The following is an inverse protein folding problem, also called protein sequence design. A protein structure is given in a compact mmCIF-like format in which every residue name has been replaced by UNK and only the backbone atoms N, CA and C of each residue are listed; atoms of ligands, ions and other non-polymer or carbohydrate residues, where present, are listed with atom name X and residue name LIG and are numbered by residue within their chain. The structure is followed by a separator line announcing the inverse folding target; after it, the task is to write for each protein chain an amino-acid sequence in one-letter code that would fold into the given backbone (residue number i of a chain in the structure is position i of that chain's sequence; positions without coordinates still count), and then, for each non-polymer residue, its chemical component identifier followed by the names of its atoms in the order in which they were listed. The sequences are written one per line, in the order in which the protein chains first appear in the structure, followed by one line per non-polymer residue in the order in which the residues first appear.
data_IF_615032836618
#
_entry.id   IF_615032836618
#
_cell.length_a   1.000
_cell.length_b   1.000
_cell.length_c   1.000
_cell.angle_alpha   90.00
_cell.angle_beta   90.00
_cell.angle_gamma   90.00
#
_symmetry.space_group_name_H-M   'P 1'
#
loop_
_entity.id
_entity.type
_entity.pdbx_description
1 polymer ?
#
# COMPACT_ATOMS: atom_id res chain seq x y z
N UNK A 1 3.17 13.88 8.44
CA UNK A 1 4.00 13.27 9.35
C UNK A 1 5.61 13.80 8.17
N UNK A 2 6.87 13.39 8.61
CA UNK A 2 7.92 13.08 8.28
C UNK A 2 8.25 12.52 7.31
N UNK A 3 8.17 12.52 6.16
CA UNK A 3 8.70 11.15 4.85
C UNK A 3 9.59 10.31 5.42
N UNK A 4 8.69 8.91 5.60
CA UNK A 4 10.10 7.30 5.96
C UNK A 4 10.80 7.30 4.40
N UNK A 5 11.85 7.64 4.13
CA UNK A 5 12.46 6.83 2.92
C UNK A 5 13.88 6.35 3.30
N UNK A 6 13.55 5.23 3.45
CA UNK A 6 14.33 3.48 3.72
C UNK A 6 14.87 3.17 2.82
N UNK A 7 16.45 3.02 2.01
CA UNK A 7 16.94 1.84 1.33
C UNK A 7 17.41 0.80 1.95
N UNK A 8 17.61 -0.17 1.47
CA UNK A 8 18.53 -1.50 1.86
C UNK A 8 17.67 -1.88 3.59
N UNK A 9 18.82 -1.71 4.67
CA UNK A 9 18.32 -2.42 5.40
C UNK A 9 17.62 -1.02 6.74
N UNK A 10 17.46 0.07 5.53
CA UNK A 10 16.87 1.04 6.55
C UNK A 10 15.51 1.13 6.65
N UNK A 11 14.87 0.16 5.30
CA UNK A 11 13.71 0.23 4.66
C UNK A 11 12.78 -0.95 5.55
N UNK A 12 13.63 -1.74 6.48
CA UNK A 12 13.76 -2.70 7.25
C UNK A 12 12.90 -2.33 8.91
N UNK A 13 13.37 -0.53 9.10
CA UNK A 13 12.63 -0.46 9.88
C UNK A 13 11.52 0.77 9.50
N UNK A 14 10.21 0.46 10.05
CA UNK A 14 8.99 0.71 10.05
C UNK A 14 8.80 2.07 10.24
N UNK A 15 9.47 2.68 11.02
CA UNK A 15 9.57 4.61 11.30
C UNK A 15 10.57 4.99 10.82
N UNK A 16 11.33 4.64 9.98
CA UNK A 16 12.62 5.04 9.54
C UNK A 16 12.78 6.22 9.93
N UNK A 17 13.75 7.32 10.42
CA UNK A 17 14.47 8.54 10.30
C UNK A 17 15.48 8.54 9.96
N UNK A 18 15.74 8.89 8.86
CA UNK A 18 17.30 9.26 8.71
C UNK A 18 17.85 10.30 9.19
N UNK A 19 19.29 9.54 9.51
CA UNK A 19 19.83 11.11 10.43
C UNK A 19 21.06 11.03 9.89
N UNK A 20 22.35 11.94 10.26
CA UNK A 20 23.68 11.83 9.71
C UNK A 20 24.17 10.76 9.82
N UNK A 21 24.10 9.43 11.04
CA UNK A 21 24.88 8.99 11.23
C UNK A 21 23.88 7.69 10.49
N UNK A 22 22.71 7.46 10.20
CA UNK A 22 21.72 6.16 9.73
C UNK A 22 22.30 6.45 8.33
N UNK A 23 22.15 7.86 7.75
CA UNK A 23 21.57 7.92 6.06
C UNK A 23 22.43 6.99 5.30
N UNK A 24 22.05 7.00 4.04
CA UNK A 24 22.58 5.72 3.17
C UNK A 24 22.14 6.49 1.64
N UNK A 25 22.85 6.20 1.03
CA UNK A 25 23.04 6.44 -0.65
C UNK A 25 22.06 5.19 -1.12
N UNK A 26 21.05 5.47 -2.23
CA UNK A 26 20.43 4.79 -2.53
C UNK A 26 21.30 4.05 -3.26
N UNK A 27 21.57 2.83 -3.80
CA UNK A 27 22.26 1.94 -5.01
C UNK A 27 21.45 1.36 -5.70
N UNK A 28 21.93 1.28 -6.94
CA UNK A 28 20.89 0.47 -8.06
C UNK A 28 20.63 -0.88 -7.37
N UNK A 29 21.39 -1.79 -6.56
CA UNK A 29 20.19 -3.27 -6.35
C UNK A 29 19.76 -2.80 -5.01
N UNK A 30 19.71 -1.69 -5.00
CA UNK A 30 18.93 -1.68 -3.41
C UNK A 30 17.22 -1.49 -3.66
N UNK A 31 16.39 -2.48 -2.70
CA UNK A 31 15.25 -2.13 -2.49
C UNK A 31 14.97 -0.79 -1.91
N UNK A 32 14.64 0.40 -2.10
CA UNK A 32 13.88 1.13 -1.56
C UNK A 32 12.33 1.56 -0.98
N UNK A 33 12.17 1.67 0.05
CA UNK A 33 10.98 2.31 0.52
C UNK A 33 10.58 3.55 1.10
N UNK A 34 9.49 4.28 0.51
CA UNK A 34 9.17 5.92 0.58
C UNK A 34 7.94 5.68 0.53
N UNK A 35 7.70 5.81 2.23
CA UNK A 35 6.04 6.39 2.95
C UNK A 35 6.31 7.85 3.15
N UNK A 36 5.55 8.66 2.18
CA UNK A 36 5.31 9.91 2.65
C UNK A 36 3.70 10.12 2.15
N UNK A 37 3.43 11.74 3.29
CA UNK A 37 1.85 12.07 3.41
C UNK A 37 2.02 13.55 3.22
N UNK A 38 1.24 14.35 2.64
CA UNK A 38 0.43 15.88 3.30
C UNK A 38 -0.40 16.00 3.62
N UNK A 39 -0.27 17.24 4.58
CA UNK A 39 -1.53 17.94 4.91
C UNK A 39 -1.98 19.05 4.09
N UNK A 40 -3.29 18.88 3.59
CA UNK A 40 -4.20 19.97 2.70
C UNK A 40 -5.04 20.49 3.06
N UNK A 41 -5.74 21.49 3.02
CA UNK A 41 -6.60 21.81 3.65
C UNK A 41 -7.92 21.29 3.74
N UNK A 42 -7.86 20.33 2.42
CA UNK A 42 -9.03 19.46 2.04
C UNK A 42 -9.04 18.11 2.69
N UNK A 43 -8.10 17.59 2.72
CA UNK A 43 -7.83 16.29 3.34
C UNK A 43 -6.09 16.00 3.59
N UNK A 44 -6.14 14.89 3.92
CA UNK A 44 -4.48 14.26 4.90
C UNK A 44 -4.47 13.39 3.62
N UNK A 45 -2.82 13.49 3.02
CA UNK A 45 -2.78 12.23 2.44
C UNK A 45 -1.79 11.03 2.65
N UNK A 46 -1.72 10.07 2.35
CA UNK A 46 -0.94 9.12 3.39
C UNK A 46 -0.95 7.58 1.74
N UNK A 47 0.51 7.43 1.62
CA UNK A 47 1.28 6.71 0.56
C UNK A 47 2.55 6.01 0.76
N UNK A 48 2.54 4.88 0.88
CA UNK A 48 3.74 3.61 0.84
C UNK A 48 4.12 3.43 -0.60
N UNK A 49 4.99 3.49 -1.33
CA UNK A 49 5.52 2.49 -2.25
C UNK A 49 7.21 1.70 -1.96
N UNK A 50 6.85 0.88 -2.50
CA UNK A 50 8.46 0.12 -2.82
C UNK A 50 8.87 -0.10 -4.00
N UNK A 51 9.86 0.25 -4.17
CA UNK A 51 10.43 0.48 -5.28
C UNK A 51 12.15 -0.16 -5.62
N UNK A 52 11.89 -0.73 -6.77
CA UNK A 52 13.24 -1.37 -7.12
C UNK A 52 13.98 -1.07 -8.61
N UNK A 53 15.29 -0.45 -8.31
CA UNK A 53 16.42 0.66 -9.87
C UNK A 53 17.06 -0.89 -10.50
N UNK A 54 16.72 -2.03 -10.43
CA UNK A 54 17.22 -3.05 -10.75
C UNK A 54 16.51 -4.51 -11.02
N UNK A 55 16.75 -5.49 -12.32
CA UNK A 55 16.11 -6.83 -11.44
C UNK A 55 16.28 -7.39 -10.07
N UNK A 56 15.15 -7.37 -9.27
CA UNK A 56 15.52 -7.85 -7.80
C UNK A 56 15.40 -9.48 -7.75
N UNK A 57 16.19 -10.10 -7.26
CA UNK A 57 15.68 -11.64 -6.98
C UNK A 57 14.66 -11.94 -6.39
N UNK A 58 14.11 -13.00 -7.16
CA UNK A 58 12.79 -13.95 -7.06
C UNK A 58 12.45 -14.08 -5.89
N UNK A 59 13.31 -14.12 -4.72
CA UNK A 59 12.97 -14.07 -3.41
C UNK A 59 12.10 -12.85 -3.02
N UNK A 60 12.48 -11.69 -3.68
CA UNK A 60 11.99 -10.48 -3.13
C UNK A 60 10.69 -10.18 -3.92
N UNK A 61 10.58 -10.49 -5.12
CA UNK A 61 9.37 -10.77 -6.20
C UNK A 61 8.44 -11.62 -5.35
N UNK A 62 8.74 -12.67 -4.89
CA UNK A 62 7.03 -13.66 -4.55
C UNK A 62 7.35 -12.90 -3.01
N UNK A 63 7.93 -12.07 -2.38
CA UNK A 63 7.28 -11.51 -0.84
C UNK A 63 6.69 -10.57 -1.33
N UNK A 64 7.49 -9.36 -2.34
CA UNK A 64 6.47 -8.10 -2.96
C UNK A 64 5.26 -8.61 -3.15
N UNK A 65 4.94 -9.82 -3.61
CA UNK A 65 3.69 -10.23 -4.77
C UNK A 65 2.81 -10.24 -3.88
N UNK A 66 3.08 -11.31 -2.62
CA UNK A 66 2.42 -11.57 -1.26
C UNK A 66 1.98 -10.59 -0.61
N UNK A 67 2.69 -9.28 -0.44
CA UNK A 67 2.64 -8.40 0.56
C UNK A 67 1.32 -7.50 -0.78
N UNK A 68 1.48 -7.45 -1.95
CA UNK A 68 0.50 -7.40 -2.92
C UNK A 68 -1.09 -7.61 -2.62
N UNK A 69 -0.63 -9.16 -2.90
CA UNK A 69 -1.84 -10.16 -2.87
C UNK A 69 -2.72 -9.71 -1.41
N UNK A 70 -2.12 -9.40 -0.72
CA UNK A 70 -2.76 -9.12 0.69
C UNK A 70 -3.24 -7.20 0.84
N UNK A 71 -2.78 -6.77 0.12
CA UNK A 71 -3.30 -5.08 -0.59
C UNK A 71 -4.78 -5.37 -1.33
N UNK A 72 -4.91 -6.02 -2.03
CA UNK A 72 -5.84 -6.31 -3.14
C UNK A 72 -6.88 -6.94 -2.58
N UNK A 73 -6.34 -7.89 -1.90
CA UNK A 73 -7.37 -8.76 -0.64
C UNK A 73 -8.21 -7.42 0.15
N UNK A 74 -6.63 -6.34 0.64
CA UNK A 74 -8.50 -5.82 1.67
C UNK A 74 -9.33 -4.82 0.56
N UNK A 75 -8.68 -3.95 -0.39
CA UNK A 75 -9.27 -3.60 -1.52
C UNK A 75 -11.01 -4.05 -2.39
N UNK A 76 -10.72 -4.88 -2.41
CA UNK A 76 -11.69 -6.35 -3.00
C UNK A 76 -12.18 -6.43 -1.56
N UNK A 77 -12.46 -6.56 -0.78
CA UNK A 77 -13.26 -6.55 0.91
C UNK A 77 -15.12 -6.57 0.85
N UNK A 78 -15.87 -7.48 0.66
CA UNK A 78 -17.11 -7.10 0.67
C UNK A 78 -17.41 -7.35 2.07
N UNK A 79 -17.62 -5.92 2.32
CA UNK A 79 -17.48 -5.26 4.21
C UNK A 79 -18.98 -5.73 4.53
N UNK A 80 -19.89 -6.03 3.88
CA UNK A 80 -21.00 -6.95 4.04
C UNK A 80 -20.84 -7.79 4.88
N UNK A 81 -19.69 -8.92 4.41
CA UNK A 81 -18.94 -10.26 5.18
C UNK A 81 -18.58 -9.95 5.88
N UNK A 82 -17.23 -9.16 5.66
CA UNK A 82 -15.91 -8.13 6.13
C UNK A 82 -16.02 -7.34 7.15
N UNK A 83 -16.90 -6.85 8.13
CA UNK A 83 -17.39 -5.86 8.72
C UNK A 83 -16.66 -4.81 9.38
N UNK A 84 -15.52 -5.52 9.91
CA UNK A 84 -14.57 -4.76 10.86
C UNK A 84 -13.36 -4.96 10.51
N UNK A 85 -12.65 -4.19 11.56
CA UNK A 85 -10.68 -4.08 11.31
C UNK A 85 -10.33 -5.09 11.34
N UNK A 86 -10.76 -6.25 12.09
CA UNK A 86 -9.96 -7.36 12.82
C UNK A 86 -10.19 -8.60 11.74
N UNK A 87 -11.00 -8.87 10.66
CA UNK A 87 -11.30 -9.57 9.97
C UNK A 87 -10.97 -9.14 8.65
N UNK A 88 -11.08 -7.68 8.46
CA UNK A 88 -10.20 -7.29 6.99
C UNK A 88 -8.52 -7.49 7.07
N UNK A 89 -8.39 -7.21 8.27
CA UNK A 89 -6.92 -7.31 8.44
C UNK A 89 -6.30 -8.85 8.74
N UNK A 90 -7.24 -9.76 9.00
CA UNK A 90 -6.57 -11.71 8.57
C UNK A 90 -7.06 -11.22 7.64
N UNK A 91 -6.89 -10.61 6.53
CA UNK A 91 -7.37 -10.99 4.85
C UNK A 91 -5.96 -10.62 4.45
N UNK A 92 -5.68 -9.62 5.00
CA UNK A 92 -4.49 -9.35 4.17
C UNK A 92 -3.27 -9.91 4.69
N UNK A 93 -3.05 -10.10 5.99
CA UNK A 93 -2.11 -11.32 6.24
C UNK A 93 -1.61 -12.77 5.76
N UNK A 94 -2.92 -13.40 5.40
CA UNK A 94 -3.26 -14.50 5.28
C UNK A 94 -1.90 -15.03 3.92
N UNK A 95 -1.91 -14.55 2.76
CA UNK A 95 -0.71 -14.45 1.98
C UNK A 95 0.31 -14.56 2.64
N UNK A 96 1.09 -14.04 3.05
CA UNK A 96 2.62 -13.68 3.69
C UNK A 96 2.48 -15.02 5.20
N UNK A 97 1.20 -15.24 6.05
CA UNK A 97 1.13 -16.25 6.91
C UNK A 97 1.53 -18.14 6.49
N UNK A 98 0.98 -18.09 5.09
CA UNK A 98 1.04 -19.41 3.95
C UNK A 98 2.57 -19.60 3.63
N UNK A 99 3.52 -18.88 4.26
CA UNK A 99 4.61 -19.15 3.93
C UNK A 99 5.66 -18.86 5.44
N UNK A 100 4.77 -18.55 6.33
CA UNK A 100 4.90 -18.41 7.37
C UNK A 100 5.62 -17.18 7.95
N UNK A 101 5.23 -16.23 7.03
CA UNK A 101 5.92 -14.47 7.42
C UNK A 101 4.91 -13.90 7.99
N UNK A 102 4.77 -12.68 8.55
CA UNK A 102 3.91 -12.02 8.82
C UNK A 102 4.64 -10.22 9.17
N UNK A 103 3.87 -9.69 9.45
CA UNK A 103 4.20 -7.90 9.71
C UNK A 103 3.65 -7.43 11.13
N UNK A 104 4.57 -6.80 11.91
CA UNK A 104 3.60 -6.34 13.35
C UNK A 104 2.79 -5.32 13.18
N UNK A 105 2.82 -4.31 12.55
CA UNK A 105 1.96 -2.89 12.81
C UNK A 105 0.45 -3.54 12.10
N UNK A 106 -0.52 -2.72 12.20
CA UNK A 106 -1.84 -2.87 11.89
C UNK A 106 -1.67 -3.03 10.13
N UNK A 107 -2.74 -3.63 9.65
CA UNK A 107 -3.09 -3.45 7.93
C UNK A 107 -3.79 -1.84 7.46
N UNK A 108 -3.92 -1.23 8.45
CA UNK A 108 -4.24 0.16 8.48
C UNK A 108 -4.92 0.60 9.32
N UNK A 109 -5.17 1.74 9.45
CA UNK A 109 -5.49 2.73 10.35
C UNK A 109 -6.78 4.12 9.63
N UNK A 110 -7.47 4.45 10.31
CA UNK A 110 -8.21 5.66 10.58
C UNK A 110 -7.29 7.25 9.85
N UNK A 111 -7.72 7.79 8.94
CA UNK A 111 -7.26 8.87 8.61
C UNK A 111 -8.25 10.42 8.65
N UNK A 112 -7.74 11.31 9.43
CA UNK A 112 -8.65 12.43 9.80
C UNK A 112 -8.65 13.39 8.86
N UNK A 113 -9.58 14.08 8.20
CA UNK A 113 -9.89 14.75 7.20
C UNK A 113 -8.68 16.08 7.10
N UNK A 114 -8.70 17.27 8.17
CA UNK A 114 -7.96 17.79 8.80
C UNK A 114 -7.33 17.98 9.57
N UNK A 115 -6.96 17.18 10.00
CA UNK A 115 -6.40 16.05 11.16
C UNK A 115 -5.26 15.26 11.33
N UNK A 116 -4.68 14.78 12.20
CA UNK A 116 -3.96 13.64 12.20
C UNK A 116 -4.32 12.27 11.06
N UNK A 117 -2.75 12.18 10.64
CA UNK A 117 -2.71 10.87 9.62
C UNK A 117 -3.56 10.04 10.56
N UNK A 118 -2.71 9.33 11.56
CA UNK A 118 -3.56 8.55 12.66
C UNK A 118 -4.71 8.94 13.16
N UNK A 119 -5.81 8.70 12.58
CA UNK A 119 -7.10 8.60 13.49
C UNK A 119 -8.31 7.88 13.40
N UNK A 120 -8.62 6.96 14.78
CA UNK A 120 -9.68 6.72 15.18
C UNK A 120 -11.08 6.83 14.94
N UNK A 121 -11.94 6.43 15.09
CA UNK A 121 -11.91 4.96 16.08
C UNK A 121 -11.72 3.45 15.11
N UNK A 122 -11.91 4.11 14.18
CA UNK A 122 -11.36 2.69 12.79
C UNK A 122 -10.38 2.46 12.14
N UNK A 123 -9.43 1.25 12.63
CA UNK A 123 -8.39 0.42 11.52
C UNK A 123 -8.59 -0.59 11.71
N UNK A 124 -7.61 -0.84 10.55
CA UNK A 124 -7.45 -2.49 10.18
C UNK A 124 -6.69 -3.21 10.66
N UNK A 125 -6.59 -3.92 11.75
CA UNK A 125 -6.15 -4.53 12.81
C UNK A 125 -6.46 -5.65 13.69
N UNK A 126 -5.95 -6.56 14.47
CA UNK A 126 -5.98 -7.32 14.97
C UNK A 126 -7.17 -7.07 16.08
N UNK A 127 -6.86 -6.11 16.56
CA UNK A 127 -7.46 -5.96 17.72
C UNK A 127 -8.89 -4.71 17.59
N UNK A 128 -9.06 -4.46 16.68
CA UNK A 128 -10.13 -3.24 15.96
C UNK A 128 -11.08 -4.10 15.72
N UNK A 129 -12.05 -4.15 16.80
CA UNK A 129 -14.12 -4.54 16.16
C UNK A 129 -14.77 -3.79 15.79
N UNK A 130 -14.18 -1.93 15.62
CA UNK A 130 -15.36 -1.68 15.18
C UNK A 130 -15.72 -2.02 13.71
N UNK A 131 -16.90 -1.71 13.63
CA UNK A 131 -18.00 -1.59 12.17
C UNK A 131 -17.49 -1.02 11.41
N UNK A 132 -16.51 -1.08 10.25
CA UNK A 132 -16.52 -0.10 8.64
C UNK A 132 -17.94 0.06 8.80
N UNK A 133 -17.50 1.63 8.18
CA UNK A 133 -19.32 2.68 7.99
C UNK A 133 -18.93 2.97 6.55
N UNK A 134 -19.83 3.41 5.75
CA UNK A 134 -20.15 4.61 5.07
C UNK A 134 -19.33 5.76 5.31
N UNK A 135 -17.86 6.55 4.53
CA UNK A 135 -18.06 7.87 4.90
C UNK A 135 -16.30 7.19 5.13
N UNK A 136 -16.20 6.57 5.73
CA UNK A 136 -14.77 6.24 6.90
C UNK A 136 -13.43 6.15 5.69
N UNK A 137 -12.40 6.93 5.97
CA UNK A 137 -11.17 7.09 5.20
C UNK A 137 -10.42 6.06 6.14
N UNK A 138 -9.27 4.98 5.25
CA UNK A 138 -8.54 4.06 5.82
C UNK A 138 -7.26 3.90 4.79
N UNK A 139 -6.23 3.80 5.47
CA UNK A 139 -5.09 3.07 4.82
C UNK A 139 -5.19 1.63 4.61
N UNK A 140 -4.52 1.17 3.67
CA UNK A 140 -4.92 -0.20 3.73
C UNK A 140 -2.96 -0.33 3.03
N UNK A 141 -2.18 -0.66 4.16
CA UNK A 141 -0.46 -1.07 3.93
C UNK A 141 -0.22 -2.58 4.25
N UNK A 142 -0.23 -3.40 4.00
CA UNK A 142 -0.15 -4.65 4.29
C UNK A 142 1.81 -4.16 3.89
N UNK A 143 2.45 -4.96 4.87
CA UNK A 143 3.98 -5.01 4.64
C UNK A 143 4.97 -6.35 4.63
N UNK A 144 5.86 -6.16 4.67
CA UNK A 144 7.28 -7.07 5.27
C UNK A 144 8.42 -6.94 5.14
N UNK A 145 9.14 -7.03 6.63
CA UNK A 145 10.39 -6.44 6.92
C UNK A 145 11.12 -7.22 7.39
N UNK A 146 12.90 -7.40 6.26
CA UNK A 146 13.51 -8.26 7.06
C UNK A 146 14.52 -7.73 7.49
N UNK A 147 14.78 -7.71 8.81
CA UNK A 147 15.89 -6.98 9.64
C UNK A 147 16.99 -6.78 9.21
N UNK A 148 17.89 -5.53 9.52
CA UNK A 148 18.93 -5.94 8.78
C UNK A 148 19.02 -5.84 7.03
N UNK A 149 18.03 -5.86 6.02
CA UNK A 149 17.77 -6.20 5.13
C UNK A 149 17.27 -5.71 4.01
N UNK A 150 16.24 -5.18 4.35
CA UNK A 150 14.72 -4.59 3.30
C UNK A 150 13.30 -4.54 4.46
N UNK A 151 13.25 -3.52 4.15
CA UNK A 151 11.31 -3.78 3.92
C UNK A 151 10.47 -3.24 2.26
N UNK A 152 9.45 -4.13 3.09
CA UNK A 152 8.44 -3.74 1.62
C UNK A 152 7.18 -3.39 2.28
N UNK A 153 6.52 -2.36 1.93
CA UNK A 153 5.11 -1.75 2.52
C UNK A 153 4.44 -1.23 0.84
N UNK A 154 3.06 -1.73 0.47
CA UNK A 154 2.65 -1.30 -0.36
C UNK A 154 0.86 -0.44 0.18
N UNK A 155 0.82 0.71 0.01
CA UNK A 155 -0.09 1.55 0.84
C UNK A 155 -0.66 2.33 -0.25
N UNK A 156 -2.41 2.57 -0.02
CA UNK A 156 -3.14 2.94 -0.55
C UNK A 156 -4.20 3.97 0.51
N UNK A 157 -4.79 4.56 0.63
CA UNK A 157 -5.78 5.23 1.11
C UNK A 157 -7.20 5.01 0.17
N UNK A 158 -8.07 4.49 1.33
CA UNK A 158 -9.06 3.91 0.60
C UNK A 158 -10.35 4.35 1.20
N UNK A 159 -11.82 4.66 0.73
CA UNK A 159 -12.77 5.49 0.91
C UNK A 159 -13.88 4.36 1.24
N UNK A 160 -14.69 4.44 2.33
CA UNK A 160 -15.94 3.26 2.69
C UNK A 160 -17.16 3.71 1.67
N UNK A 161 -17.50 3.51 0.13
CA UNK A 161 -18.08 4.01 -0.30
C UNK A 161 -19.46 2.72 -0.31
N UNK A 162 -20.65 3.26 0.03
CA UNK A 162 -21.86 2.82 -0.44
C UNK A 162 -22.62 2.81 -2.01
N UNK A 163 -23.09 1.58 -2.17
CA UNK A 163 -23.40 1.81 -4.07
C UNK A 163 -24.66 0.53 -3.84
N UNK A 164 -26.15 0.51 -4.17
CA UNK A 164 -26.82 -0.40 -4.00
C UNK A 164 -26.94 -1.11 -3.14
N UNK A 165 -27.17 -0.05 -1.83
CA UNK A 165 -26.85 -1.25 -0.46
C UNK A 165 -25.66 -2.38 0.13
N UNK A 166 -24.34 -1.71 -0.77
CA UNK A 166 -23.40 -2.82 -0.81
C UNK A 166 -22.17 -1.72 -0.19
N UNK A 167 -21.44 -1.97 1.06
CA UNK A 167 -20.36 -1.26 1.16
C UNK A 167 -18.60 -1.65 0.22
N UNK A 168 -17.75 -0.87 0.23
CA UNK A 168 -17.03 -1.59 -0.81
C UNK A 168 -15.84 -0.14 -0.48
N UNK A 169 -14.30 -0.92 -0.66
CA UNK A 169 -13.47 0.20 -0.57
C UNK A 169 -13.40 0.89 -2.08
N UNK A 170 -12.89 2.59 -2.10
CA UNK A 170 -13.30 2.77 -3.60
C UNK A 170 -11.29 3.44 -3.26
N UNK A 171 -10.39 3.22 -3.67
CA UNK A 171 -8.96 4.40 -3.90
C UNK A 171 -9.04 5.45 -3.74
N UNK A 172 -8.78 6.20 -2.90
CA UNK A 172 -8.03 7.62 -2.88
C UNK A 172 -6.92 7.97 -3.63
N UNK A 173 -5.35 7.06 -2.96
CA UNK A 173 -4.39 7.21 -3.84
C UNK A 173 -4.27 6.46 -5.36
N UNK A 174 -3.96 7.51 -6.08
CA UNK A 174 -3.53 7.32 -7.50
C UNK A 174 -2.09 7.56 -8.21
N UNK A 175 -1.11 6.37 -7.16
CA UNK A 175 0.36 5.95 -7.47
C UNK A 175 0.44 4.86 -8.54
N UNK A 176 0.91 4.29 -9.22
CA UNK A 176 1.39 3.50 -9.72
C UNK A 176 2.30 2.40 -8.69
N UNK A 177 1.96 1.00 -8.93
CA UNK A 177 2.90 -0.03 -8.51
C UNK A 177 3.84 -0.66 -8.98
N UNK A 178 5.30 -0.95 -8.71
CA UNK A 178 6.24 -1.34 -9.31
C UNK A 178 6.02 -2.43 -9.54
N UNK A 179 5.97 -2.62 -10.85
CA UNK A 179 5.54 -3.98 -11.47
C UNK A 179 6.97 -4.54 -11.39
N UNK A 180 8.10 -3.92 -11.25
CA UNK A 180 9.40 -5.21 -11.54
C UNK A 180 9.53 -5.75 -9.85
N UNK A 181 8.81 -5.39 -9.30
CA UNK A 181 8.77 -6.25 -8.22
C UNK A 181 7.43 -7.55 -8.31
N UNK A 182 7.12 -7.47 -9.08
CA UNK A 182 6.10 -8.39 -9.05
C UNK A 182 6.27 -9.44 -9.94
N UNK A 183 5.79 -10.74 -8.96
CA UNK A 183 6.17 -11.88 -9.60
C UNK A 183 4.40 -12.28 -10.38
N UNK A 184 4.31 -12.60 -11.52
CA UNK A 184 3.20 -12.70 -12.01
C UNK A 184 2.15 -13.73 -12.20
N UNK A 185 3.51 -15.09 -12.19
CA UNK A 185 3.00 -16.85 -11.78
C UNK A 185 2.28 -16.58 -10.10
N UNK A 186 2.44 -15.86 -9.51
CA UNK A 186 1.74 -15.73 -8.58
C UNK A 186 0.36 -14.65 -8.06
N UNK A 187 0.05 -14.79 -9.36
CA UNK A 187 -0.97 -13.70 -9.02
C UNK A 187 -2.64 -14.20 -9.95
N UNK A 188 -3.53 -14.36 -9.57
CA UNK A 188 -4.75 -15.05 -10.30
C UNK A 188 -5.19 -14.07 -11.14
N UNK A 189 -5.93 -14.38 -12.35
CA UNK A 189 -6.46 -13.30 -13.70
C UNK A 189 -7.31 -12.58 -12.49
N UNK A 190 -7.95 -12.49 -11.67
CA UNK A 190 -9.05 -11.60 -11.15
C UNK A 190 -7.99 -10.88 -9.91
N UNK A 191 -6.29 -11.07 -9.68
CA UNK A 191 -5.70 -9.88 -9.05
C UNK A 191 -5.13 -9.03 -10.14
N UNK A 192 -4.60 -9.96 -11.05
CA UNK A 192 -4.03 -9.07 -12.62
C UNK A 192 -4.73 -7.95 -13.49
N UNK A 193 -6.59 -8.44 -13.44
CA UNK A 193 -7.51 -7.40 -13.66
C UNK A 193 -7.75 -6.37 -13.09
N UNK A 194 -7.38 -6.33 -11.69
CA UNK A 194 -7.62 -5.71 -10.68
C UNK A 194 -6.75 -3.94 -10.62
N UNK A 195 -5.10 -4.69 -10.62
CA UNK A 195 -4.50 -4.11 -11.49
C UNK A 195 -4.09 -3.42 -12.85
N UNK A 196 -4.84 -3.51 -13.74
CA UNK A 196 -5.10 -3.42 -15.07
C UNK A 196 -6.23 -2.14 -14.87
N UNK A 197 -7.44 -2.55 -13.99
CA UNK A 197 -8.30 -1.23 -13.78
C UNK A 197 -7.14 -0.24 -13.12
N UNK A 198 -7.13 -0.90 -12.09
CA UNK A 198 -5.86 0.24 -11.04
C UNK A 198 -5.01 1.30 -12.26
N UNK A 199 -4.53 0.71 -12.97
CA UNK A 199 -3.44 1.16 -13.52
C UNK A 199 -4.29 2.30 -14.55
N UNK A 200 -4.95 1.50 -15.48
CA UNK A 200 -5.77 2.50 -16.00
C UNK A 200 -6.53 3.79 -15.47
N UNK A 201 -6.89 3.58 -14.57
CA UNK A 201 -7.90 4.67 -13.14
C UNK A 201 -7.19 5.97 -12.80
N UNK A 202 -5.72 5.39 -12.52
CA UNK A 202 -4.29 6.57 -12.64
C UNK A 202 -4.26 7.10 -14.12
N UNK A 203 -4.14 6.51 -14.72
CA UNK A 203 -3.87 7.08 -15.82
C UNK A 203 -5.08 8.10 -16.61
N UNK A 204 -6.56 7.44 -16.55
CA UNK A 204 -7.32 8.79 -16.77
C UNK A 204 -7.57 10.02 -16.00
N UNK A 205 -7.10 9.69 -14.68
CA UNK A 205 -7.43 10.80 -13.92
C UNK A 205 -6.03 11.84 -14.05
N UNK A 206 -4.61 11.28 -14.31
CA UNK A 206 -3.76 11.73 -14.09
C UNK A 206 -2.70 12.25 -15.35
N UNK A 207 -2.90 11.81 -16.28
CA UNK A 207 -2.73 11.98 -17.23
C UNK A 207 -2.92 13.35 -18.42
N UNK A 208 -3.64 14.39 -18.25
CA UNK A 208 -4.13 15.57 -18.30
C UNK A 208 -3.37 16.59 -18.11
N UNK A 209 -2.70 16.38 -16.78
CA UNK A 209 -2.01 16.96 -16.31
C UNK A 209 -0.20 16.88 -15.94
N UNK A 210 -0.24 15.79 -16.98
CA UNK A 210 1.30 15.01 -17.50
C UNK A 210 1.76 15.58 -18.81
N UNK A 211 3.25 15.91 -18.96
CA UNK A 211 3.62 16.04 -20.28
C UNK A 211 3.74 15.03 -21.32
N UNK A 212 4.39 14.95 -22.18
CA UNK A 212 4.24 13.70 -23.76
C UNK A 212 5.18 12.37 -22.73
N UNK A 213 6.18 13.05 -22.43
CA UNK A 213 7.28 12.24 -21.39
C UNK A 213 6.56 11.29 -20.24
N UNK A 214 6.91 12.19 -19.49
CA UNK A 214 5.58 11.78 -18.12
C UNK A 214 4.40 10.54 -18.58
N UNK A 215 3.49 11.19 -19.84
CA UNK A 215 2.33 10.35 -20.00
C UNK A 215 2.89 8.95 -20.68
N UNK A 216 3.92 8.81 -21.26
CA UNK A 216 4.78 7.88 -22.30
C UNK A 216 5.40 6.88 -20.84
N UNK A 217 5.82 7.07 -19.99
CA UNK A 217 6.40 6.63 -18.71
C UNK A 217 5.22 5.48 -17.84
N UNK A 218 4.26 6.44 -17.96
CA UNK A 218 2.66 6.57 -16.93
C UNK A 218 1.89 5.18 -17.94
N UNK A 219 1.86 5.35 -19.08
CA UNK A 219 1.38 4.73 -19.86
C UNK A 219 2.09 3.13 -19.77
N UNK A 220 3.47 3.03 -19.46
CA UNK A 220 3.91 2.00 -19.28
C UNK A 220 3.66 0.55 -18.26
N UNK A 221 2.85 1.55 -17.61
CA UNK A 221 2.20 0.31 -16.47
C UNK A 221 1.33 0.00 -16.21
N UNK A 222 0.33 -0.09 -17.96
CA UNK A 222 -0.98 -0.61 -17.96
C UNK A 222 -1.06 -1.36 -19.22
#
# INVERSE_FOLDING_TARGET
FNTIAGTGSNGAIIHYRATKKSNKTIKKKDIFLCDSGGQYKFGTTDVTRTICFSNPKKTIKNIFTRVLKGHISVSKTNLSKFSNGKLIDTRARKFLKKINLDYEHGTGHGVGFFSNVHEGPQSLSKYNKIKICEGMILSNEPGYYKKGKYGIRIENLVYVKKFNKKLFFENLTLAPIDTDLINPELLTDNEKDYLSKYNSLIYSKLSKFLNTNERKWLSSFI
#
